data_IF_416301188445
#
_entry.id   IF_416301188445
#
_cell.length_a   1.000
_cell.length_b   1.000
_cell.length_c   1.000
_cell.angle_alpha   90.00
_cell.angle_beta   90.00
_cell.angle_gamma   90.00
#
_symmetry.space_group_name_H-M   'P 1'
#
loop_
_entity.id
_entity.type
_entity.pdbx_description
1 polymer ?
#
# COMPACT_ATOMS: atom_id res chain seq x y z
N UNK A 1 14.26 -66.25 45.47
CA UNK A 1 13.42 -66.81 44.15
C UNK A 1 13.79 -66.18 43.05
N UNK A 2 15.03 -66.15 42.50
CA UNK A 2 15.37 -67.44 40.98
C UNK A 2 14.00 -67.70 40.12
N UNK A 3 14.69 -67.40 39.04
CA UNK A 3 14.04 -67.48 37.82
C UNK A 3 13.34 -66.09 36.85
N UNK A 4 13.90 -65.83 35.54
CA UNK A 4 14.14 -66.21 34.52
C UNK A 4 14.38 -64.76 33.34
N UNK A 5 15.04 -64.09 32.91
CA UNK A 5 15.99 -64.55 31.87
C UNK A 5 15.50 -64.81 30.72
N UNK A 6 16.01 -63.34 29.90
CA UNK A 6 16.16 -63.31 28.25
C UNK A 6 15.92 -64.08 26.97
N UNK A 7 16.29 -63.71 26.00
CA UNK A 7 15.76 -63.60 24.81
C UNK A 7 15.13 -63.62 24.05
N UNK A 8 14.75 -63.16 22.40
CA UNK A 8 15.42 -62.31 21.47
C UNK A 8 14.53 -62.45 20.34
N UNK A 9 14.67 -61.27 19.13
CA UNK A 9 14.55 -61.42 18.15
C UNK A 9 12.81 -61.01 17.83
N UNK A 10 12.98 -60.48 17.30
CA UNK A 10 13.18 -59.35 16.17
C UNK A 10 12.09 -59.48 15.00
N UNK A 11 11.59 -59.25 14.27
CA UNK A 11 11.19 -58.55 12.63
C UNK A 11 9.94 -58.02 12.53
N UNK A 12 9.54 -56.71 12.62
CA UNK A 12 9.15 -56.06 11.60
C UNK A 12 7.27 -56.49 11.18
N UNK A 13 7.33 -54.97 11.92
CA UNK A 13 6.15 -54.46 10.97
C UNK A 13 5.39 -53.49 11.42
N UNK A 14 6.00 -52.12 11.79
CA UNK A 14 5.56 -50.66 11.68
C UNK A 14 6.32 -50.11 10.43
N UNK A 15 5.78 -48.70 10.02
CA UNK A 15 4.66 -47.85 10.41
C UNK A 15 3.93 -47.30 8.92
N UNK A 16 2.56 -47.17 9.60
CA UNK A 16 2.41 -46.36 8.58
C UNK A 16 0.86 -45.44 9.01
N UNK A 17 1.26 -44.48 10.04
CA UNK A 17 0.59 -43.84 11.07
C UNK A 17 1.34 -42.65 11.69
N UNK A 18 1.83 -41.90 11.13
CA UNK A 18 2.88 -40.92 11.51
C UNK A 18 3.26 -40.10 10.52
N UNK A 19 2.35 -39.44 9.57
CA UNK A 19 2.61 -38.29 8.97
C UNK A 19 1.51 -37.28 8.56
N UNK A 20 1.02 -36.68 9.37
CA UNK A 20 0.36 -35.08 9.03
C UNK A 20 -0.12 -34.75 10.80
N UNK A 21 0.98 -35.20 11.52
CA UNK A 21 1.64 -34.17 12.46
C UNK A 21 2.34 -33.11 11.97
N UNK A 22 2.77 -32.22 10.95
CA UNK A 22 3.92 -31.66 10.64
C UNK A 22 4.28 -30.68 11.83
N UNK A 23 5.11 -31.32 12.75
CA UNK A 23 5.97 -30.41 13.30
C UNK A 23 5.76 -28.62 12.97
N UNK A 24 4.91 -27.83 13.61
CA UNK A 24 5.10 -26.77 13.61
C UNK A 24 6.06 -26.20 14.44
N UNK A 25 7.27 -26.07 13.96
CA UNK A 25 7.93 -25.38 14.12
C UNK A 25 7.91 -24.34 14.98
N UNK A 26 8.33 -24.64 16.52
CA UNK A 26 7.71 -23.23 17.19
C UNK A 26 8.48 -22.15 16.79
N UNK A 27 7.61 -21.50 15.69
CA UNK A 27 8.08 -20.21 15.34
C UNK A 27 8.35 -19.03 16.82
N UNK A 28 9.46 -18.72 17.06
CA UNK A 28 9.91 -18.37 18.69
C UNK A 28 9.30 -17.25 18.58
N UNK A 29 8.52 -17.15 20.04
CA UNK A 29 7.58 -16.01 20.34
C UNK A 29 7.63 -15.53 20.66
N UNK A 30 9.22 -14.92 20.03
CA UNK A 30 9.77 -13.64 20.11
C UNK A 30 10.28 -13.19 18.78
N UNK A 31 9.68 -13.84 17.59
CA UNK A 31 9.93 -13.30 16.24
C UNK A 31 9.00 -11.90 15.94
N UNK A 32 7.39 -12.03 16.43
CA UNK A 32 7.05 -10.67 16.60
C UNK A 32 7.81 -9.67 17.19
N UNK A 33 8.15 -9.74 18.38
CA UNK A 33 8.56 -8.62 19.16
C UNK A 33 9.76 -8.35 18.40
N UNK A 34 10.58 -8.89 18.19
CA UNK A 34 11.87 -8.58 17.47
C UNK A 34 11.51 -7.68 15.90
N UNK A 35 10.58 -8.57 15.30
CA UNK A 35 10.71 -7.41 13.85
C UNK A 35 9.76 -6.40 14.58
N UNK A 36 9.07 -6.32 15.54
CA UNK A 36 8.50 -4.64 16.04
C UNK A 36 9.70 -4.05 16.19
N UNK A 37 10.76 -4.45 17.21
CA UNK A 37 11.77 -3.59 17.72
C UNK A 37 12.85 -3.92 16.22
N UNK A 38 12.72 -4.10 15.19
CA UNK A 38 13.65 -3.40 14.01
C UNK A 38 13.52 -2.37 13.34
N UNK A 39 11.79 -2.08 13.33
CA UNK A 39 11.42 -0.69 13.02
C UNK A 39 11.71 -0.09 14.18
N UNK A 40 12.63 1.28 14.11
CA UNK A 40 12.72 2.12 14.99
C UNK A 40 11.72 3.95 15.24
N UNK A 41 10.63 3.60 13.88
CA UNK A 41 9.77 4.37 14.06
C UNK A 41 8.10 3.82 15.00
N UNK A 42 8.47 2.96 15.19
CA UNK A 42 7.59 2.15 15.91
C UNK A 42 7.75 2.40 17.59
N UNK A 43 6.40 2.77 18.56
CA UNK A 43 6.82 2.95 19.93
C UNK A 43 5.99 2.30 20.98
N UNK A 44 6.18 1.28 21.33
CA UNK A 44 4.89 0.54 22.71
C UNK A 44 5.10 1.01 23.88
N UNK A 45 3.51 0.67 24.50
CA UNK A 45 3.55 1.65 25.43
C UNK A 45 3.11 -0.06 26.62
N UNK A 46 2.53 0.52 28.05
CA UNK A 46 2.17 -0.41 28.88
C UNK A 46 0.86 -1.16 28.60
N UNK A 47 0.17 -0.78 27.31
CA UNK A 47 -1.29 -1.51 27.06
C UNK A 47 -0.94 -1.27 25.16
N UNK A 48 0.19 -1.73 24.92
CA UNK A 48 0.68 -2.28 23.56
C UNK A 48 0.46 -4.18 23.86
N UNK A 49 -0.13 -4.86 22.23
CA UNK A 49 0.47 -5.98 22.16
C UNK A 49 1.58 -6.10 21.21
N UNK A 50 1.93 -7.30 21.39
CA UNK A 50 2.20 -8.28 20.49
C UNK A 50 2.35 -10.00 20.58
N UNK A 51 2.09 -10.27 19.47
CA UNK A 51 1.39 -11.59 19.05
C UNK A 51 1.98 -11.86 17.35
N UNK A 52 2.51 -13.26 17.77
CA UNK A 52 2.64 -14.52 16.82
C UNK A 52 1.51 -14.53 16.34
N UNK A 53 1.06 -14.76 15.32
CA UNK A 53 0.00 -15.48 14.38
C UNK A 53 0.03 -16.49 13.48
N UNK A 54 -0.85 -17.20 13.13
CA UNK A 54 -0.41 -18.13 11.56
C UNK A 54 0.04 -17.37 10.58
N UNK A 55 1.05 -17.68 10.08
CA UNK A 55 2.16 -17.15 9.09
C UNK A 55 2.27 -15.20 9.52
N UNK A 56 2.30 -14.93 10.44
CA UNK A 56 2.47 -13.37 10.74
C UNK A 56 2.52 -12.78 12.10
N UNK A 57 2.30 -11.47 11.94
CA UNK A 57 2.32 -10.79 13.54
C UNK A 57 1.18 -9.97 13.39
N UNK A 58 0.71 -9.80 14.75
CA UNK A 58 -0.59 -8.58 15.46
C UNK A 58 0.43 -7.87 16.28
N UNK A 59 0.24 -6.53 15.88
CA UNK A 59 0.22 -5.84 17.09
C UNK A 59 -0.73 -4.81 17.05
N UNK A 60 -0.95 -4.67 18.27
CA UNK A 60 -2.65 -3.25 18.94
C UNK A 60 -1.60 -2.37 19.90
N UNK A 61 -2.45 -1.13 19.58
CA UNK A 61 -2.29 -0.25 20.35
C UNK A 61 -0.95 0.30 20.18
N UNK A 62 0.13 0.41 19.26
CA UNK A 62 1.52 1.04 19.20
C UNK A 62 1.01 2.16 18.77
N UNK A 63 2.32 3.17 19.19
CA UNK A 63 2.20 4.63 18.55
C UNK A 63 3.33 4.10 17.08
N UNK A 64 3.43 5.07 16.23
CA UNK A 64 4.68 4.96 15.27
C UNK A 64 4.49 6.72 15.02
N UNK A 65 6.28 7.18 15.08
CA UNK A 65 6.58 8.58 14.55
C UNK A 65 7.60 9.10 14.41
N UNK A 66 7.94 10.30 13.80
CA UNK A 66 9.45 10.52 14.23
C UNK A 66 9.66 11.52 14.89
N UNK A 67 8.28 12.09 15.63
CA UNK A 67 8.25 13.02 16.43
C UNK A 67 7.19 13.05 17.47
N UNK A 68 7.42 14.04 18.64
CA UNK A 68 6.27 13.96 19.37
C UNK A 68 5.23 14.87 18.34
N UNK A 69 5.42 15.56 17.78
CA UNK A 69 4.52 16.37 16.96
C UNK A 69 3.89 15.29 15.20
N UNK A 70 4.78 14.13 15.32
CA UNK A 70 4.44 13.72 14.20
C UNK A 70 4.59 12.05 15.07
N UNK A 71 3.38 11.76 15.77
CA UNK A 71 3.46 10.87 16.63
C UNK A 71 1.51 10.32 15.96
N UNK A 72 1.28 8.95 15.85
CA UNK A 72 0.22 8.31 15.05
C UNK A 72 -0.25 7.07 16.08
N UNK A 73 -1.28 7.39 16.35
CA UNK A 73 -2.19 6.13 16.83
C UNK A 73 -2.09 5.16 15.91
N UNK A 74 -1.77 3.30 15.94
CA UNK A 74 -2.43 2.21 15.40
C UNK A 74 -3.22 1.44 16.43
N UNK A 75 -4.15 1.19 16.32
CA UNK A 75 -5.40 0.60 16.90
C UNK A 75 -4.78 -0.70 16.62
N UNK A 76 -4.69 -1.13 15.23
CA UNK A 76 -3.57 -2.76 15.31
C UNK A 76 -3.53 -2.52 14.06
N UNK A 77 -2.34 -3.27 13.81
CA UNK A 77 -1.28 -3.71 12.53
C UNK A 77 -1.61 -5.35 12.54
N UNK A 78 -2.15 -5.83 11.70
CA UNK A 78 -1.24 -7.44 11.05
C UNK A 78 -0.69 -7.44 9.86
N UNK A 79 -0.02 -8.19 9.91
CA UNK A 79 1.48 -8.42 8.75
C UNK A 79 1.39 -10.00 8.83
N UNK A 80 0.97 -10.64 7.74
CA UNK A 80 0.98 -11.89 7.25
C UNK A 80 1.76 -12.28 5.98
N UNK A 81 2.92 -12.99 6.06
CA UNK A 81 3.40 -13.57 4.77
C UNK A 81 3.95 -14.80 5.28
N UNK A 82 4.05 -15.56 4.07
CA UNK A 82 4.37 -17.57 4.08
C UNK A 82 5.73 -17.50 5.05
N UNK A 83 6.68 -16.67 4.35
CA UNK A 83 8.48 -16.78 4.50
C UNK A 83 8.48 -15.45 5.51
N UNK A 84 7.46 -14.51 6.56
CA UNK A 84 7.95 -13.62 7.00
C UNK A 84 9.19 -13.97 8.27
N UNK A 85 9.41 -14.88 8.61
CA UNK A 85 10.51 -15.71 10.09
C UNK A 85 11.75 -15.99 9.28
N UNK A 86 11.07 -16.72 8.24
CA UNK A 86 12.82 -17.25 7.44
C UNK A 86 14.03 -16.28 6.94
N UNK A 87 13.27 -15.11 7.00
CA UNK A 87 13.89 -14.02 6.02
C UNK A 87 13.87 -13.02 6.74
N UNK A 88 15.56 -11.70 6.63
CA UNK A 88 15.51 -10.56 6.94
C UNK A 88 14.63 -9.51 5.76
N UNK A 89 14.03 -9.25 6.18
CA UNK A 89 12.85 -8.22 5.13
C UNK A 89 13.46 -6.94 4.87
N UNK A 90 14.86 -6.79 5.06
CA UNK A 90 15.96 -5.77 5.02
C UNK A 90 16.52 -6.41 3.31
N UNK A 91 16.88 -7.37 3.35
CA UNK A 91 17.34 -8.31 2.71
C UNK A 91 16.53 -8.98 1.58
N UNK A 92 15.55 -9.30 1.85
CA UNK A 92 14.52 -9.36 0.65
C UNK A 92 13.60 -9.29 0.96
N UNK A 93 12.47 -8.99 0.25
CA UNK A 93 10.48 -8.99 0.30
C UNK A 93 10.33 -10.54 -0.05
N UNK A 94 9.02 -10.70 1.07
CA UNK A 94 8.40 -11.69 0.82
C UNK A 94 7.95 -12.12 -0.64
N UNK A 95 7.34 -13.26 -1.23
CA UNK A 95 6.64 -13.60 -2.37
C UNK A 95 5.43 -13.28 -2.48
N UNK A 96 4.84 -13.04 -1.12
CA UNK A 96 3.65 -12.80 -0.42
C UNK A 96 3.52 -12.07 0.27
N UNK A 97 2.67 -11.23 0.57
CA UNK A 97 2.31 -9.97 2.06
C UNK A 97 1.06 -9.34 2.17
N UNK A 98 0.37 -9.53 2.82
CA UNK A 98 -1.14 -8.79 3.19
C UNK A 98 -0.82 -7.91 4.65
N UNK A 99 -0.49 -6.84 4.83
CA UNK A 99 -0.56 -5.71 5.86
C UNK A 99 -2.27 -5.29 6.06
N UNK A 100 -2.76 -5.36 6.98
CA UNK A 100 -3.84 -4.65 7.43
C UNK A 100 -3.38 -4.23 8.41
N UNK A 101 -3.66 -2.83 8.50
CA UNK A 101 -3.12 -1.35 9.53
C UNK A 101 -4.87 -0.60 9.87
N UNK A 102 -5.29 -0.94 10.96
CA UNK A 102 -6.58 -0.18 11.34
C UNK A 102 -6.70 0.71 12.74
N UNK A 103 -7.51 1.83 12.42
CA UNK A 103 -7.64 2.85 13.83
C UNK A 103 -5.95 3.31 13.58
N UNK A 104 -5.28 4.12 12.49
CA UNK A 104 -4.34 4.43 12.30
C UNK A 104 -4.89 6.24 12.07
N UNK A 105 -4.27 7.08 12.89
CA UNK A 105 -4.71 8.00 13.92
C UNK A 105 -3.57 9.16 14.03
N UNK A 106 -3.62 10.57 13.77
CA UNK A 106 -3.32 11.42 14.18
C UNK A 106 -3.34 11.76 15.83
N UNK A 107 -1.82 11.13 17.00
CA UNK A 107 -2.05 11.12 18.08
C UNK A 107 -0.54 11.88 18.71
N UNK A 108 -0.31 13.51 18.63
CA UNK A 108 0.66 13.57 18.85
C UNK A 108 1.10 13.91 20.24
N UNK A 109 1.95 13.69 20.89
CA UNK A 109 2.19 14.41 22.04
C UNK A 109 2.85 15.78 22.53
N UNK A 110 1.60 16.43 23.01
CA UNK A 110 1.87 17.72 23.01
C UNK A 110 2.58 17.92 24.64
N UNK A 111 2.20 17.18 25.55
CA UNK A 111 2.82 17.56 26.73
C UNK A 111 1.87 17.77 28.11
N UNK A 112 0.62 17.66 26.78
CA UNK A 112 -0.62 17.94 27.71
C UNK A 112 -1.97 16.83 27.15
N UNK A 113 -1.94 15.96 28.39
CA UNK A 113 -2.77 15.03 28.05
C UNK A 113 -4.61 15.49 27.75
N UNK A 114 -4.78 16.73 28.26
CA UNK A 114 -5.71 17.11 27.67
C UNK A 114 -6.00 17.88 25.96
N UNK A 115 -4.55 18.41 25.85
CA UNK A 115 -4.53 18.30 24.47
C UNK A 115 -4.64 17.22 23.30
N UNK A 116 -3.76 16.14 23.58
CA UNK A 116 -3.78 14.79 23.17
C UNK A 116 -4.99 13.99 23.04
N UNK A 117 -6.16 14.52 24.24
CA UNK A 117 -7.14 13.77 23.88
C UNK A 117 -7.91 14.18 23.23
N UNK A 118 -8.37 15.82 22.87
CA UNK A 118 -8.99 16.16 22.42
C UNK A 118 -8.49 16.28 20.64
N UNK A 119 -7.27 15.93 20.20
CA UNK A 119 -6.46 15.84 19.40
C UNK A 119 -6.87 14.61 18.69
N UNK A 120 -6.74 13.73 19.61
CA UNK A 120 -7.20 12.09 19.03
C UNK A 120 -8.66 11.79 18.61
N UNK A 121 -9.50 12.97 19.58
CA UNK A 121 -10.90 12.56 19.53
C UNK A 121 -11.64 13.37 18.63
N UNK A 122 -10.99 14.43 17.42
CA UNK A 122 -11.18 14.99 16.56
C UNK A 122 -10.36 14.79 15.40
N UNK A 123 -9.58 13.66 15.13
CA UNK A 123 -9.32 12.91 13.80
C UNK A 123 -9.98 11.90 14.14
N UNK A 124 -10.18 11.72 12.82
CA UNK A 124 -10.94 10.44 11.74
C UNK A 124 -9.70 9.40 11.49
N UNK A 125 -10.20 7.97 12.40
CA UNK A 125 -9.39 7.23 12.17
C UNK A 125 -9.45 6.50 10.47
N UNK A 126 -8.03 6.21 10.25
CA UNK A 126 -8.13 5.76 8.66
C UNK A 126 -7.07 4.00 9.05
N UNK A 127 -7.77 3.50 8.09
CA UNK A 127 -7.13 1.87 7.23
C UNK A 127 -6.37 2.01 6.54
N UNK A 128 -5.58 1.54 6.34
CA UNK A 128 -4.71 1.15 5.55
C UNK A 128 -4.48 -0.40 5.31
N UNK A 129 -4.61 -0.89 4.20
CA UNK A 129 -4.38 -2.43 3.69
C UNK A 129 -3.42 -2.60 2.08
N UNK A 130 -2.32 -3.42 2.75
CA UNK A 130 -1.53 -3.17 1.38
C UNK A 130 -1.35 -5.20 1.30
N UNK A 131 -2.04 -5.85 -0.05
CA UNK A 131 -1.79 -7.05 -0.48
C UNK A 131 -0.82 -7.04 -1.86
N UNK A 132 0.23 -7.94 -2.05
CA UNK A 132 0.57 -8.58 -3.24
C UNK A 132 1.39 -9.52 -3.04
N UNK A 133 1.33 -10.38 -4.45
CA UNK A 133 1.98 -11.52 -5.43
C UNK A 133 3.27 -11.42 -5.72
N UNK A 134 4.39 -12.18 -5.92
CA UNK A 134 5.45 -11.82 -6.36
C UNK A 134 5.97 -13.53 -7.27
N UNK A 135 6.03 -13.48 -8.09
CA UNK A 135 6.43 -15.00 -8.69
C UNK A 135 7.99 -14.10 -9.40
N UNK A 136 8.43 -14.92 -8.36
CA UNK A 136 10.03 -14.50 -8.51
C UNK A 136 10.67 -15.24 -9.75
N UNK A 137 10.16 -16.12 -10.10
CA UNK A 137 10.53 -16.98 -11.69
C UNK A 137 9.94 -16.73 -12.81
N UNK A 138 8.92 -15.93 -12.95
CA UNK A 138 8.30 -15.12 -14.20
C UNK A 138 8.65 -13.64 -13.83
N UNK A 139 9.40 -13.27 -13.07
CA UNK A 139 9.14 -12.01 -12.79
C UNK A 139 8.21 -11.17 -12.70
N UNK A 140 7.06 -11.50 -12.36
CA UNK A 140 5.87 -10.61 -12.33
C UNK A 140 5.45 -10.60 -10.85
N UNK A 141 4.54 -9.51 -10.75
CA UNK A 141 4.10 -8.83 -9.49
C UNK A 141 2.85 -8.39 -9.54
N UNK A 142 1.46 -8.74 -8.90
CA UNK A 142 0.48 -8.41 -8.54
C UNK A 142 0.19 -7.51 -7.49
N UNK A 143 -0.10 -6.39 -7.72
CA UNK A 143 -0.61 -5.79 -6.24
C UNK A 143 -2.07 -6.07 -5.97
N UNK A 144 -2.50 -6.62 -5.18
CA UNK A 144 -3.82 -7.45 -5.37
C UNK A 144 -4.48 -5.99 -4.33
N UNK A 145 -4.06 -5.37 -3.42
CA UNK A 145 -5.05 -3.73 -2.81
C UNK A 145 -3.94 -3.21 -2.24
N UNK A 146 -3.44 -2.22 -2.56
CA UNK A 146 -3.35 -0.98 -2.01
C UNK A 146 -4.55 0.06 -1.77
N UNK A 147 -5.12 -0.09 -0.41
CA UNK A 147 -6.07 0.87 -0.06
C UNK A 147 -5.82 2.23 1.21
N UNK A 148 -6.48 3.09 1.07
CA UNK A 148 -6.71 3.79 2.54
C UNK A 148 -7.77 3.89 2.49
N UNK A 149 -8.80 3.82 3.89
CA UNK A 149 -10.00 4.35 3.73
C UNK A 149 -10.42 4.97 5.19
N UNK A 150 -11.75 5.97 4.95
CA UNK A 150 -11.99 6.12 6.25
C UNK A 150 -13.43 6.33 6.53
N UNK A 151 -13.76 5.81 7.05
CA UNK A 151 -15.42 5.31 6.86
C UNK A 151 -16.32 6.84 7.08
N UNK A 152 -15.95 7.75 7.33
CA UNK A 152 -16.64 9.04 7.35
C UNK A 152 -15.85 10.00 6.35
N UNK A 153 -15.20 9.48 5.62
CA UNK A 153 -14.55 10.82 4.69
C UNK A 153 -14.64 10.00 3.10
N UNK A 154 -13.90 8.93 3.05
CA UNK A 154 -13.95 7.90 1.60
C UNK A 154 -12.85 7.00 1.55
N UNK A 155 -12.34 6.72 0.58
CA UNK A 155 -11.31 5.51 0.31
C UNK A 155 -10.76 5.63 -1.24
N UNK A 156 -9.50 5.53 -1.41
CA UNK A 156 -8.88 5.08 -2.29
C UNK A 156 -8.04 3.91 -2.43
N UNK A 157 -8.12 3.53 -3.58
CA UNK A 157 -7.47 2.10 -3.96
C UNK A 157 -6.52 1.86 -4.94
N UNK A 158 -5.91 1.23 -4.62
CA UNK A 158 -4.96 0.78 -6.30
C UNK A 158 -4.80 -0.56 -5.93
N UNK A 159 -4.83 -0.81 -7.81
CA UNK A 159 -4.54 -2.41 -8.19
C UNK A 159 -3.48 -2.60 -9.03
N UNK A 160 -2.67 -3.08 -9.14
CA UNK A 160 -1.79 -3.47 -10.60
C UNK A 160 -1.30 -4.96 -10.93
N UNK A 161 -1.00 -5.01 -11.63
CA UNK A 161 0.17 -5.74 -12.34
C UNK A 161 1.31 -5.35 -13.09
N UNK A 162 2.86 -5.69 -12.61
CA UNK A 162 3.90 -5.38 -13.02
C UNK A 162 4.65 -6.36 -13.73
N UNK A 163 5.86 -6.40 -14.22
CA UNK A 163 6.47 -7.09 -15.08
C UNK A 163 7.81 -6.86 -14.86
N UNK A 164 8.47 -7.73 -15.49
CA UNK A 164 10.07 -7.44 -15.28
C UNK A 164 10.79 -7.04 -14.07
N UNK A 165 9.85 -7.40 -12.82
CA UNK A 165 10.16 -6.91 -11.52
C UNK A 165 10.96 -7.88 -10.60
N UNK A 166 11.81 -7.36 -10.11
CA UNK A 166 12.76 -8.19 -8.90
C UNK A 166 13.14 -7.26 -7.52
N UNK A 167 11.99 -7.91 -7.10
CA UNK A 167 11.64 -7.20 -5.59
C UNK A 167 12.63 -7.56 -4.57
N UNK A 168 13.34 -8.28 -4.59
CA UNK A 168 15.12 -8.63 -3.75
C UNK A 168 16.10 -7.27 -3.93
N UNK A 169 15.94 -6.77 -4.84
CA UNK A 169 16.74 -5.52 -5.27
C UNK A 169 15.99 -4.10 -5.38
N UNK A 170 14.69 -4.27 -4.10
CA UNK A 170 13.98 -2.97 -4.06
C UNK A 170 14.79 -2.32 -2.98
N UNK A 171 15.27 -2.36 -2.32
CA UNK A 171 16.20 -1.93 -1.26
C UNK A 171 17.18 -0.93 -1.38
N UNK A 172 18.15 -1.52 -2.04
CA UNK A 172 18.71 -1.24 -3.08
C UNK A 172 18.98 -0.05 -4.19
N UNK A 173 17.59 0.07 -4.67
CA UNK A 173 17.38 0.86 -6.04
C UNK A 173 16.17 1.96 -6.26
N UNK A 174 15.53 2.81 -5.54
CA UNK A 174 14.46 3.25 -5.03
C UNK A 174 14.61 3.89 -6.35
N UNK A 175 15.45 4.72 -7.10
CA UNK A 175 15.71 5.46 -8.02
C UNK A 175 16.21 4.52 -9.72
N UNK A 176 16.73 3.64 -9.67
CA UNK A 176 16.78 2.88 -10.87
C UNK A 176 15.67 1.68 -11.14
N UNK A 177 14.76 1.56 -10.23
CA UNK A 177 13.95 -0.06 -9.73
C UNK A 177 13.83 -0.40 -11.25
N UNK A 178 14.34 -1.50 -11.68
CA UNK A 178 14.01 -2.41 -12.77
C UNK A 178 12.28 -2.76 -12.18
N UNK A 179 11.67 -2.68 -13.71
CA UNK A 179 9.92 -3.22 -14.09
C UNK A 179 9.31 -2.17 -14.50
N UNK A 180 8.17 -2.97 -14.94
CA UNK A 180 7.16 -2.63 -16.29
C UNK A 180 5.61 -2.11 -15.62
N UNK A 181 4.99 -1.52 -15.69
CA UNK A 181 3.31 -1.70 -15.59
C UNK A 181 3.05 -2.32 -16.52
N UNK A 182 2.04 -3.14 -16.54
CA UNK A 182 1.21 -3.95 -17.58
C UNK A 182 -0.40 -3.29 -17.29
N UNK A 183 -0.84 -3.51 -16.21
CA UNK A 183 -1.87 -2.41 -15.76
C UNK A 183 -2.25 -2.28 -14.91
N UNK A 184 -2.87 -0.66 -14.48
CA UNK A 184 -3.32 -0.24 -12.80
C UNK A 184 -4.14 0.02 -12.42
N UNK A 185 -4.94 -0.32 -11.46
CA UNK A 185 -6.45 0.20 -11.66
C UNK A 185 -6.23 1.15 -10.48
N UNK A 186 -7.42 2.35 -10.54
CA UNK A 186 -7.37 3.21 -9.18
C UNK A 186 -8.65 3.64 -9.36
N UNK A 187 -9.37 3.58 -7.90
CA UNK A 187 -10.52 3.59 -7.63
C UNK A 187 -10.15 4.86 -6.14
N UNK A 188 -10.97 5.61 -6.79
CA UNK A 188 -11.37 7.55 -5.46
C UNK A 188 -12.96 6.81 -5.21
N UNK A 189 -13.09 7.20 -3.92
CA UNK A 189 -14.61 7.04 -3.39
C UNK A 189 -14.50 8.63 -2.74
N UNK A 190 -15.67 9.09 -2.85
CA UNK A 190 -15.44 10.66 -2.24
C UNK A 190 -13.93 11.22 -2.70
N UNK A 191 -13.69 11.75 -4.01
CA UNK A 191 -12.45 12.30 -4.19
C UNK A 191 -12.30 13.50 -3.71
N UNK A 192 -12.86 14.20 -2.44
CA UNK A 192 -13.01 15.11 -1.75
C UNK A 192 -11.65 14.62 -0.32
N UNK A 193 -11.87 13.44 0.04
CA UNK A 193 -10.96 12.72 0.75
C UNK A 193 -9.49 12.57 0.02
N UNK A 194 -9.92 12.32 -1.46
CA UNK A 194 -8.38 12.01 -2.37
C UNK A 194 -7.55 13.42 -2.03
N UNK A 195 -8.20 14.56 -2.19
CA UNK A 195 -7.84 15.72 -2.50
C UNK A 195 -7.66 16.34 -1.09
N UNK A 196 -7.83 16.27 -0.02
CA UNK A 196 -7.69 16.78 1.03
C UNK A 196 -5.96 16.04 1.81
N UNK A 197 -5.64 14.72 1.04
CA UNK A 197 -4.54 14.29 1.37
C UNK A 197 -3.08 14.57 0.36
N UNK A 198 -3.29 14.80 -0.84
CA UNK A 198 -2.67 14.76 -1.71
C UNK A 198 -2.53 16.40 -2.30
N UNK A 199 -3.25 16.70 -2.75
CA UNK A 199 -3.39 18.40 -3.01
C UNK A 199 -2.16 19.08 -2.22
N UNK A 200 -2.37 19.49 -0.65
CA UNK A 200 -1.03 19.93 -0.26
C UNK A 200 0.01 19.24 -0.80
N UNK A 201 0.34 18.23 -0.83
CA UNK A 201 1.96 18.12 -1.61
C UNK A 201 2.08 18.43 -2.51
N UNK A 202 0.95 18.25 -3.56
CA UNK A 202 0.88 18.82 -5.11
C UNK A 202 1.25 20.64 -4.94
N UNK A 203 0.65 21.54 -4.20
CA UNK A 203 0.34 22.60 -4.22
C UNK A 203 1.92 23.31 -3.50
N UNK A 204 2.57 22.22 -2.89
CA UNK A 204 3.97 22.28 -1.89
C UNK A 204 4.35 22.61 -3.04
N UNK A 205 4.82 22.33 -4.20
CA UNK A 205 5.98 22.06 -5.15
C UNK A 205 5.65 23.21 -6.69
N UNK A 206 5.21 24.59 -5.95
CA UNK A 206 4.75 25.53 -6.59
C UNK A 206 5.73 26.47 -6.10
N UNK A 207 5.89 27.68 -7.21
CA UNK A 207 6.43 28.28 -6.14
C UNK A 207 5.78 29.53 -5.24
N UNK A 208 6.60 29.25 -3.90
CA UNK A 208 6.09 30.18 -2.67
C UNK A 208 6.09 31.33 -2.69
N UNK A 209 6.40 32.07 -3.63
CA UNK A 209 6.66 33.82 -3.56
C UNK A 209 5.18 34.43 -4.88
N UNK A 210 4.33 33.26 -5.16
CA UNK A 210 3.43 34.35 -6.20
C UNK A 210 2.16 33.71 -5.59
N UNK A 211 0.70 34.04 -6.27
CA UNK A 211 -0.37 33.60 -6.16
C UNK A 211 -0.66 32.39 -7.01
N UNK A 212 -0.77 31.15 -6.50
CA UNK A 212 -1.07 29.57 -7.26
C UNK A 212 -1.96 29.44 -8.15
N UNK A 213 -3.42 30.60 -8.42
CA UNK A 213 -4.48 30.37 -8.65
C UNK A 213 -4.35 30.45 -10.66
N UNK A 214 -4.01 31.66 -11.27
CA UNK A 214 -3.70 31.74 -12.22
C UNK A 214 -2.35 30.38 -12.94
N UNK A 215 -1.47 30.16 -11.92
CA UNK A 215 -0.72 28.85 -12.53
C UNK A 215 -1.35 27.50 -12.63
N UNK A 216 -2.38 26.84 -11.35
CA UNK A 216 -3.15 26.02 -11.26
C UNK A 216 -4.21 26.33 -12.36
N UNK A 217 -4.69 27.22 -13.00
CA UNK A 217 -5.46 27.46 -13.97
C UNK A 217 -5.00 27.13 -15.20
N UNK A 218 -3.71 27.34 -15.69
CA UNK A 218 -2.90 27.16 -16.89
C UNK A 218 -2.82 25.56 -16.93
N UNK A 219 -2.23 25.15 -15.74
CA UNK A 219 -2.36 23.52 -15.60
C UNK A 219 -3.33 22.73 -16.07
N UNK A 220 -4.32 23.43 -15.29
CA UNK A 220 -5.66 22.97 -15.33
C UNK A 220 -6.13 22.35 -16.52
N UNK A 221 -6.15 24.31 -17.80
CA UNK A 221 -6.35 24.16 -18.80
C UNK A 221 -5.63 23.30 -19.76
N UNK A 222 -4.43 22.87 -19.75
CA UNK A 222 -3.34 22.16 -20.10
C UNK A 222 -3.80 20.79 -20.37
N UNK A 223 -3.99 20.28 -18.77
CA UNK A 223 -4.09 19.06 -18.67
C UNK A 223 -5.47 18.79 -19.42
N UNK A 224 -6.66 19.27 -19.62
CA UNK A 224 -8.32 19.44 -20.30
C UNK A 224 -8.07 19.33 -22.23
N UNK A 225 -6.94 20.32 -22.14
CA UNK A 225 -6.51 20.07 -23.94
C UNK A 225 -6.11 18.62 -24.37
N UNK A 226 -4.94 18.55 -23.05
CA UNK A 226 -4.32 17.20 -23.61
C UNK A 226 -4.86 16.32 -23.69
N UNK A 227 -5.79 15.54 -22.56
CA UNK A 227 -7.11 14.80 -22.43
C UNK A 227 -7.79 14.93 -23.78
N UNK A 228 -8.15 16.10 -24.38
CA UNK A 228 -9.44 15.69 -25.37
C UNK A 228 -8.53 15.85 -26.41
N UNK A 229 -7.10 15.69 -26.94
CA UNK A 229 -6.04 15.66 -27.79
C UNK A 229 -6.25 14.08 -27.83
N UNK A 230 -5.86 13.26 -26.98
CA UNK A 230 -5.49 11.75 -27.03
C UNK A 230 -6.67 11.28 -28.18
N UNK A 231 -6.15 10.07 -28.73
CA UNK A 231 -6.90 9.67 -29.69
C UNK A 231 -7.82 8.97 -28.91
N UNK A 232 -9.09 8.43 -29.91
CA UNK A 232 -10.30 7.55 -29.36
C UNK A 232 -10.04 6.31 -28.89
N UNK A 233 -9.17 5.49 -29.91
CA UNK A 233 -8.64 4.51 -29.65
C UNK A 233 -7.77 4.29 -28.37
N UNK A 234 -7.17 5.25 -27.83
CA UNK A 234 -6.68 5.29 -26.78
C UNK A 234 -7.40 5.71 -25.15
N UNK A 235 -8.49 6.58 -25.03
CA UNK A 235 -9.16 6.77 -24.57
C UNK A 235 -10.62 7.15 -24.96
N UNK A 236 -11.76 6.83 -24.92
CA UNK A 236 -13.36 6.56 -25.24
C UNK A 236 -13.52 8.08 -24.66
N UNK A 237 -14.69 9.11 -25.22
CA UNK A 237 -14.86 10.12 -25.26
C UNK A 237 -15.76 10.35 -23.79
N UNK A 238 -15.82 9.31 -23.65
CA UNK A 238 -16.98 8.93 -21.88
C UNK A 238 -15.64 9.05 -21.05
N UNK A 239 -14.87 8.69 -20.99
CA UNK A 239 -13.65 8.53 -20.48
C UNK A 239 -12.48 9.68 -20.42
N UNK A 240 -12.64 10.39 -21.55
CA UNK A 240 -12.30 12.12 -20.98
C UNK A 240 -12.94 12.66 -20.65
N UNK A 241 -14.02 12.79 -20.79
CA UNK A 241 -15.38 13.49 -20.05
C UNK A 241 -15.20 13.44 -18.51
N UNK A 242 -14.87 11.72 -17.74
CA UNK A 242 -14.46 11.82 -16.58
C UNK A 242 -13.20 11.95 -16.33
N UNK A 243 -12.40 12.23 -16.63
CA UNK A 243 -11.44 12.63 -16.58
C UNK A 243 -10.98 14.32 -16.20
N UNK A 244 -11.72 14.73 -17.38
CA UNK A 244 -11.80 16.21 -17.33
C UNK A 244 -12.29 16.42 -16.58
N UNK A 245 -13.68 15.76 -15.86
CA UNK A 245 -14.77 16.47 -14.81
C UNK A 245 -13.49 16.29 -13.28
N UNK A 246 -12.73 15.49 -13.57
CA UNK A 246 -11.60 15.64 -12.45
C UNK A 246 -10.85 16.61 -11.94
N UNK A 247 -10.02 16.72 -13.33
CA UNK A 247 -9.42 18.25 -13.78
C UNK A 247 -9.74 19.67 -13.58
N UNK A 248 -11.03 19.42 -13.82
CA UNK A 248 -11.94 20.85 -13.30
C UNK A 248 -12.22 20.94 -12.28
N UNK A 249 -12.55 20.09 -11.53
CA UNK A 249 -12.77 20.02 -9.69
C UNK A 249 -11.48 20.55 -8.71
N UNK A 250 -10.56 20.31 -9.38
CA UNK A 250 -9.23 20.12 -8.94
C UNK A 250 -8.88 21.54 -8.52
N UNK A 251 -8.40 22.35 -7.33
CA UNK A 251 -8.07 21.49 -6.15
C UNK A 251 -9.09 20.94 -4.96
N UNK A 252 -10.28 21.05 -5.86
CA UNK A 252 -11.54 20.54 -4.48
C UNK A 252 -11.97 19.60 -5.19
N UNK A 253 -11.71 18.43 -5.48
CA UNK A 253 -11.80 17.22 -6.36
C UNK A 253 -13.78 16.66 -5.31
N UNK A 254 -14.20 16.50 -6.67
CA UNK A 254 -15.54 15.60 -6.09
C UNK A 254 -16.20 14.59 -6.41
N UNK A 255 -16.97 14.14 -5.74
CA UNK A 255 -17.35 12.71 -6.78
C UNK A 255 -16.46 11.48 -6.70
N UNK A 256 -16.71 10.38 -7.50
CA UNK A 256 -16.11 8.60 -7.16
C UNK A 256 -15.86 8.45 -8.90
N UNK A 257 -14.68 8.59 -8.76
CA UNK A 257 -13.70 7.68 -9.84
C UNK A 257 -13.47 6.50 -10.19
N UNK A 258 -13.32 5.34 -10.91
CA UNK A 258 -12.63 4.63 -11.95
C UNK A 258 -12.14 4.59 -12.46
N UNK A 259 -10.33 4.32 -12.61
CA UNK A 259 -9.68 5.00 -13.75
C UNK A 259 -8.74 3.65 -14.06
N UNK A 260 -9.14 2.78 -14.96
CA UNK A 260 -7.92 1.74 -15.41
C UNK A 260 -6.80 2.23 -16.75
N UNK A 261 -5.83 1.92 -16.84
CA UNK A 261 -4.70 2.12 -17.31
C UNK A 261 -4.11 1.05 -17.64
N UNK A 262 -3.86 0.51 -19.05
CA UNK A 262 -3.05 -1.04 -19.30
C UNK A 262 -1.89 -0.62 -20.95
N UNK A 263 -1.05 -0.58 -20.27
CA UNK A 263 -0.10 -0.34 -21.57
C UNK A 263 0.55 -1.40 -21.99
N UNK A 264 0.75 -1.32 -23.41
CA UNK A 264 0.93 -2.63 -24.52
C UNK A 264 1.80 -1.49 -25.82
N UNK A 265 3.40 -1.45 -25.57
CA UNK A 265 4.25 -2.73 -24.67
C UNK A 265 4.30 -2.52 -23.16
N UNK A 266 4.70 -2.91 -22.13
CA UNK A 266 4.53 -2.46 -20.74
C UNK A 266 5.16 -1.38 -20.44
N UNK A 267 4.62 -0.56 -19.90
CA UNK A 267 5.21 0.50 -19.06
C UNK A 267 6.50 0.85 -18.23
N UNK A 268 8.05 1.16 -18.80
CA UNK A 268 9.21 1.01 -16.95
C UNK A 268 9.06 1.65 -16.41
N UNK A 269 8.93 1.36 -14.97
CA UNK A 269 8.90 2.25 -13.76
C UNK A 269 9.76 3.44 -13.97
N UNK A 270 11.19 3.32 -14.82
CA UNK A 270 12.29 4.54 -14.45
C UNK A 270 11.67 5.34 -15.67
N UNK A 271 10.37 5.21 -16.64
CA UNK A 271 10.09 6.47 -17.20
C UNK A 271 9.23 7.21 -16.35
N UNK A 272 8.54 7.09 -15.01
CA UNK A 272 7.86 7.98 -14.31
C UNK A 272 8.57 8.71 -13.47
N UNK A 273 9.80 8.36 -13.03
CA UNK A 273 11.00 8.90 -12.15
C UNK A 273 11.52 10.51 -12.99
N UNK A 274 11.43 10.54 -13.95
CA UNK A 274 12.18 11.59 -14.57
C UNK A 274 11.73 12.42 -16.00
N UNK A 275 10.16 12.45 -15.94
CA UNK A 275 9.56 13.06 -17.11
C UNK A 275 10.04 14.69 -17.24
N UNK A 276 9.96 15.29 -18.25
CA UNK A 276 9.46 16.20 -18.75
C UNK A 276 8.34 16.41 -18.94
N UNK A 277 6.95 17.19 -19.32
CA UNK A 277 5.69 16.86 -19.78
C UNK A 277 5.61 16.48 -20.73
N UNK A 278 6.13 16.68 -21.72
CA UNK A 278 6.12 16.30 -23.35
C UNK A 278 6.49 14.50 -22.85
N UNK A 279 7.19 14.31 -21.93
CA UNK A 279 7.62 12.36 -22.37
C UNK A 279 6.58 11.84 -21.42
N UNK A 280 6.08 12.34 -20.05
CA UNK A 280 4.71 11.82 -19.78
C UNK A 280 3.44 11.92 -20.68
N UNK A 281 3.34 12.49 -21.32
CA UNK A 281 2.47 12.56 -22.61
C UNK A 281 2.69 11.68 -23.44
N UNK A 282 3.89 11.61 -23.79
CA UNK A 282 3.90 10.25 -24.70
C UNK A 282 3.78 8.97 -23.83
N UNK A 283 3.90 8.90 -23.07
CA UNK A 283 3.68 7.69 -22.25
C UNK A 283 2.28 7.75 -21.92
N UNK A 284 1.02 8.26 -21.67
CA UNK A 284 0.15 8.38 -22.19
C UNK A 284 -0.81 8.01 -23.23
N UNK A 285 0.00 8.44 -24.27
CA UNK A 285 -0.25 8.11 -25.63
C UNK A 285 0.28 6.70 -26.06
N UNK A 286 0.40 5.66 -24.82
CA UNK A 286 0.73 4.64 -25.46
C UNK A 286 0.21 3.90 -24.45
N UNK A 287 -1.15 4.42 -23.48
CA UNK A 287 -2.24 3.73 -23.21
C UNK A 287 -3.08 3.53 -23.31
N UNK A 288 -3.70 2.47 -22.93
CA UNK A 288 -5.08 2.07 -23.15
C UNK A 288 -5.61 2.55 -22.12
N UNK A 289 -6.59 3.89 -21.68
CA UNK A 289 -7.11 4.18 -20.72
C UNK A 289 -8.91 4.42 -20.86
N UNK A 290 -9.65 3.55 -19.90
CA UNK A 290 -10.95 4.10 -19.30
C UNK A 290 -10.94 4.68 -18.04
N UNK A 291 -11.80 5.29 -17.91
CA UNK A 291 -12.79 6.12 -16.58
C UNK A 291 -13.62 6.24 -16.49
N UNK A 292 -14.43 6.24 -15.25
CA UNK A 292 -15.47 6.18 -14.97
C UNK A 292 -16.10 7.60 -13.86
N UNK A 293 -16.88 8.25 -14.01
CA UNK A 293 -17.14 9.22 -13.05
C UNK A 293 -18.89 9.31 -12.63
N UNK A 294 -18.66 9.13 -11.13
CA UNK A 294 -20.07 9.35 -10.42
C UNK A 294 -20.30 10.46 -9.81
N UNK A 295 -20.84 11.34 -10.42
CA UNK A 295 -21.18 13.11 -9.50
C UNK A 295 -21.06 12.81 -8.39
N UNK A 296 -20.60 13.84 -7.35
CA UNK A 296 -21.19 13.86 -5.73
C UNK A 296 -22.83 14.01 -5.94
N UNK A 297 -23.49 12.97 -5.08
CA UNK A 297 -24.64 13.60 -4.20
C UNK A 297 -24.67 14.80 -3.80
N UNK A 298 -25.21 16.08 -4.41
CA UNK A 298 -25.27 16.90 -3.59
C UNK A 298 -26.27 16.90 -2.83
N UNK A 299 -26.18 17.10 -1.22
CA UNK A 299 -27.15 17.20 -0.52
C UNK A 299 -27.80 18.25 -0.51
#
# INVERSE_FOLDING_TARGET
MRFLAIFAAAVVLTPLAALAQTDREDVDRAACAELVKSFSLIETTADSTIEDIDAGCRVTNVFAGTSSYNRYRIGSATLTAPDLFTRDLKDALPSELDLAITGFQIAPDTGSLLNNYIIENQSEPLNIHLSYRWDKAAQTAELTDLSVTSPGYGSFRIEGRLSEIDLDRFVDAAADFPGAIDAVTVEIVNARFFSAMTVPALLGLLPYDSDPRPLVADYKKAAIAFIAALPTDNMADESKAALGALVESFPRMEGDYVVQMRADPPLALTTLTGGNPAEITGLIARMQISAEHTPAVQP
#
